data_IF_036359277659
#
_entry.id   IF_036359277659
#
_cell.length_a   1.000
_cell.length_b   1.000
_cell.length_c   1.000
_cell.angle_alpha   90.00
_cell.angle_beta   90.00
_cell.angle_gamma   90.00
#
_symmetry.space_group_name_H-M   'P 1'
#
loop_
_entity.id
_entity.type
_entity.pdbx_description
1 polymer ?
#
# COMPACT_ATOMS: atom_id res chain seq x y z
N UNK A 1 21.33 54.41 32.16
CA UNK A 1 20.00 53.85 33.08
C UNK A 1 19.65 52.95 31.63
N UNK A 2 19.01 51.71 32.01
CA UNK A 2 18.98 50.60 31.12
C UNK A 2 17.74 51.04 29.60
N UNK A 3 18.46 50.69 28.17
CA UNK A 3 17.77 50.84 27.16
C UNK A 3 16.99 49.40 27.14
N UNK A 4 15.23 49.40 26.70
CA UNK A 4 14.96 48.98 26.25
C UNK A 4 15.20 47.33 25.20
N UNK A 5 15.59 46.22 26.31
CA UNK A 5 15.72 45.14 25.43
C UNK A 5 14.73 44.79 24.51
N UNK A 6 14.72 44.64 23.68
CA UNK A 6 14.31 44.24 21.94
C UNK A 6 14.02 42.68 22.24
N UNK A 7 12.98 42.19 22.41
CA UNK A 7 13.16 41.25 22.46
C UNK A 7 12.38 40.88 20.82
N UNK A 8 12.87 40.66 19.95
CA UNK A 8 12.95 40.03 18.72
C UNK A 8 11.95 38.77 19.14
N UNK A 9 10.76 38.47 18.92
CA UNK A 9 9.90 37.36 18.46
C UNK A 9 10.65 36.88 17.68
N UNK A 10 11.32 35.30 18.05
CA UNK A 10 11.60 34.20 17.16
C UNK A 10 10.19 33.37 17.03
N UNK A 11 9.47 33.75 15.75
CA UNK A 11 8.58 33.27 15.54
C UNK A 11 9.06 32.02 15.11
N UNK A 12 9.27 30.80 15.68
CA UNK A 12 9.49 29.49 15.28
C UNK A 12 8.52 29.34 15.07
N UNK A 13 8.29 29.03 13.33
CA UNK A 13 7.48 28.41 12.01
C UNK A 13 7.15 27.12 12.65
N UNK A 14 6.58 26.44 13.45
CA UNK A 14 6.46 25.41 13.71
C UNK A 14 6.95 24.08 12.21
N UNK A 15 8.05 23.09 12.69
CA UNK A 15 7.90 22.55 11.57
C UNK A 15 6.88 21.75 10.78
N UNK A 16 6.67 22.00 9.62
CA UNK A 16 6.05 21.80 9.11
C UNK A 16 4.90 20.25 8.65
N UNK A 17 3.84 20.26 9.39
CA UNK A 17 2.86 18.97 9.44
C UNK A 17 3.13 18.68 8.10
N UNK A 18 4.04 17.81 8.00
CA UNK A 18 3.72 17.50 6.26
C UNK A 18 2.33 16.61 6.26
N UNK A 19 2.06 17.53 5.00
CA UNK A 19 0.87 16.97 3.99
C UNK A 19 0.92 15.64 3.74
N UNK A 20 -0.64 15.10 3.91
CA UNK A 20 -0.75 13.09 4.01
C UNK A 20 -0.81 13.18 2.52
N UNK A 21 -0.37 14.34 1.54
CA UNK A 21 -0.20 14.03 0.18
C UNK A 21 1.37 13.35 0.50
N UNK A 22 2.12 13.76 0.97
CA UNK A 22 3.61 13.42 0.73
C UNK A 22 3.80 11.60 1.22
N UNK A 23 3.05 11.06 2.01
CA UNK A 23 2.82 9.87 2.73
C UNK A 23 2.20 9.06 1.54
N UNK A 24 1.24 9.49 0.89
CA UNK A 24 0.46 8.63 0.03
C UNK A 24 0.51 8.49 -1.11
N UNK A 25 0.64 7.12 -1.63
CA UNK A 25 1.14 6.89 -3.17
C UNK A 25 -0.26 7.07 -4.29
N UNK A 26 0.50 7.57 -4.84
CA UNK A 26 -0.73 8.08 -5.85
C UNK A 26 -1.61 7.06 -6.72
N UNK A 27 -2.23 7.62 -7.39
CA UNK A 27 -3.20 6.26 -8.41
C UNK A 27 -2.55 5.52 -9.03
N UNK A 28 -1.91 6.32 -9.36
CA UNK A 28 -0.81 5.60 -10.50
C UNK A 28 0.03 4.09 -10.19
N UNK A 29 0.74 4.63 -8.73
CA UNK A 29 1.31 3.42 -8.15
C UNK A 29 0.08 2.43 -7.34
N UNK A 30 -0.94 3.14 -6.88
CA UNK A 30 -1.95 1.87 -6.76
C UNK A 30 -2.48 0.51 -7.80
N UNK A 31 -2.47 1.55 -8.88
CA UNK A 31 -3.03 0.68 -10.43
C UNK A 31 -2.25 -0.12 -10.89
N UNK A 32 -0.78 0.29 -10.44
CA UNK A 32 0.64 -0.70 -10.81
C UNK A 32 0.48 -2.04 -9.88
N UNK A 33 0.41 -1.51 -8.67
CA UNK A 33 0.46 -3.03 -7.51
C UNK A 33 -0.54 -3.92 -8.00
N UNK A 34 -1.81 -3.16 -8.20
CA UNK A 34 -3.14 -3.89 -8.54
C UNK A 34 -2.86 -4.99 -9.52
N UNK A 35 -2.18 -4.31 -10.80
CA UNK A 35 -2.03 -5.69 -11.99
C UNK A 35 -1.06 -6.65 -11.47
N UNK A 36 0.15 -6.12 -10.70
CA UNK A 36 1.48 -7.00 -10.33
C UNK A 36 0.06 -7.75 -9.08
N UNK A 37 -0.39 -8.09 -8.65
CA UNK A 37 -0.97 -8.89 -7.89
C UNK A 37 -1.77 -9.47 -8.37
N UNK A 38 -2.67 -9.33 -9.39
CA UNK A 38 -3.08 -9.85 -10.35
C UNK A 38 -3.15 -10.42 -11.05
N UNK A 39 -1.15 -10.56 -11.55
CA UNK A 39 -0.80 -11.09 -12.33
C UNK A 39 0.02 -12.61 -11.82
N UNK A 40 0.24 -11.97 -10.29
CA UNK A 40 1.33 -13.11 -8.81
C UNK A 40 -0.14 -14.49 -8.81
N UNK A 41 -1.37 -13.80 -8.50
CA UNK A 41 -2.62 -14.50 -8.42
C UNK A 41 -3.19 -15.34 -9.66
N UNK A 42 -2.99 -15.13 -10.91
CA UNK A 42 -3.19 -15.56 -11.70
C UNK A 42 -3.67 -17.10 -12.11
N UNK A 43 -2.46 -17.64 -11.61
CA UNK A 43 -2.51 -19.28 -11.56
C UNK A 43 -3.14 -19.58 -10.86
N UNK A 44 -3.44 -19.38 -9.72
CA UNK A 44 -4.24 -19.79 -8.99
C UNK A 44 -6.08 -19.82 -9.08
N UNK A 45 -6.63 -18.45 -9.54
CA UNK A 45 -7.68 -18.60 -10.36
C UNK A 45 -7.70 -19.37 -11.39
N UNK A 46 -6.88 -19.29 -12.64
CA UNK A 46 -6.66 -20.79 -13.26
C UNK A 46 -7.19 -22.16 -12.70
N UNK A 47 -5.94 -22.49 -12.30
CA UNK A 47 -6.13 -23.93 -11.57
C UNK A 47 -7.67 -23.65 -10.79
N UNK A 48 -8.06 -22.80 -10.45
CA UNK A 48 -9.73 -23.11 -9.44
C UNK A 48 -10.72 -23.15 -10.75
N UNK A 49 -10.59 -22.65 -11.85
CA UNK A 49 -11.68 -23.02 -13.00
C UNK A 49 -11.30 -24.42 -13.36
N UNK A 50 -9.93 -24.50 -13.69
CA UNK A 50 -10.02 -25.88 -14.31
C UNK A 50 -10.28 -26.95 -13.53
N UNK A 51 -10.17 -26.85 -11.99
CA UNK A 51 -10.57 -27.92 -11.24
C UNK A 51 -11.90 -28.09 -11.51
N UNK A 52 -12.93 -26.81 -11.63
CA UNK A 52 -14.11 -27.21 -11.33
C UNK A 52 -14.78 -27.75 -13.47
N UNK A 53 -13.73 -27.20 -14.47
CA UNK A 53 -14.20 -27.32 -15.39
C UNK A 53 -14.04 -29.12 -15.85
N UNK A 54 -12.72 -29.84 -14.95
CA UNK A 54 -12.29 -31.33 -15.10
C UNK A 54 -13.46 -31.84 -14.38
N UNK A 55 -13.97 -31.23 -13.44
CA UNK A 55 -14.77 -31.75 -12.48
C UNK A 55 -15.69 -32.16 -13.08
N UNK A 56 -16.50 -31.19 -13.94
CA UNK A 56 -17.83 -31.22 -14.48
C UNK A 56 -18.34 -32.23 -15.92
N UNK A 57 -16.49 -32.33 -16.34
CA UNK A 57 -16.09 -33.37 -18.09
C UNK A 57 -16.55 -34.67 -17.35
N UNK A 58 -15.57 -34.83 -16.16
CA UNK A 58 -15.83 -36.70 -15.76
C UNK A 58 -17.51 -37.01 -15.43
N UNK A 59 -18.92 -36.93 -16.37
CA UNK A 59 -19.83 -37.63 -16.47
C UNK A 59 -20.32 -38.76 -15.85
N UNK A 60 -21.39 -38.85 -15.37
CA UNK A 60 -22.50 -37.89 -14.95
C UNK A 60 -22.78 -37.21 -13.24
N UNK A 61 -22.33 -35.92 -13.55
CA UNK A 61 -22.66 -34.89 -12.18
C UNK A 61 -23.96 -34.95 -11.81
N UNK A 62 -24.30 -34.99 -10.73
CA UNK A 62 -25.84 -34.87 -10.52
C UNK A 62 -26.31 -33.43 -10.22
N UNK A 63 -27.27 -32.74 -10.06
CA UNK A 63 -27.58 -31.25 -10.35
C UNK A 63 -27.19 -31.11 -8.79
N UNK A 64 -27.25 -31.94 -7.69
CA UNK A 64 -26.81 -31.75 -6.25
C UNK A 64 -25.48 -31.15 -6.31
N UNK A 65 -24.56 -32.05 -6.84
CA UNK A 65 -22.87 -32.00 -7.09
C UNK A 65 -22.78 -30.71 -7.99
N UNK A 66 -23.54 -30.48 -9.09
CA UNK A 66 -22.99 -29.57 -9.71
C UNK A 66 -23.11 -28.33 -8.40
N UNK A 67 -23.90 -27.93 -8.10
CA UNK A 67 -24.32 -26.86 -6.63
C UNK A 67 -23.19 -26.73 -6.24
N UNK A 68 -22.75 -27.97 -5.24
CA UNK A 68 -21.39 -28.02 -4.64
C UNK A 68 -20.12 -27.98 -4.99
N UNK A 69 -20.05 -27.75 -6.26
CA UNK A 69 -18.75 -27.83 -7.23
C UNK A 69 -18.66 -26.87 -6.98
N UNK A 70 -19.68 -25.59 -7.44
CA UNK A 70 -19.99 -24.35 -7.65
C UNK A 70 -19.52 -23.39 -6.68
N UNK A 71 -20.32 -24.03 -5.28
CA UNK A 71 -20.18 -23.64 -4.12
C UNK A 71 -18.87 -23.44 -3.71
N UNK A 72 -17.68 -24.86 -4.16
CA UNK A 72 -16.66 -24.73 -3.50
C UNK A 72 -15.16 -23.81 -4.63
N UNK A 73 -15.97 -23.54 -5.85
CA UNK A 73 -15.38 -22.63 -6.68
C UNK A 73 -15.85 -21.06 -6.36
N UNK A 74 -16.87 -20.75 -5.79
CA UNK A 74 -17.29 -19.54 -5.17
C UNK A 74 -16.35 -19.40 -4.01
N UNK A 75 -16.02 -20.08 -3.39
CA UNK A 75 -14.97 -19.81 -2.23
C UNK A 75 -14.04 -20.05 -1.98
N UNK A 76 -13.33 -20.28 -3.34
CA UNK A 76 -11.93 -20.59 -3.59
C UNK A 76 -11.80 -19.54 -4.20
N UNK A 77 -12.45 -18.60 -5.19
CA UNK A 77 -12.55 -17.49 -5.39
C UNK A 77 -12.75 -16.19 -4.57
N UNK A 78 -13.24 -16.26 -3.37
CA UNK A 78 -13.46 -15.72 -2.15
C UNK A 78 -12.04 -15.40 -1.40
N UNK A 79 -11.43 -16.42 -1.45
CA UNK A 79 -10.28 -16.59 -0.87
C UNK A 79 -9.04 -15.92 -1.25
N UNK A 80 -9.10 -15.98 -2.89
CA UNK A 80 -8.22 -15.24 -3.70
C UNK A 80 -8.29 -14.03 -3.48
N UNK A 81 -9.72 -13.42 -3.70
CA UNK A 81 -10.06 -11.83 -3.84
C UNK A 81 -9.69 -11.87 -2.38
N UNK A 82 -9.60 -12.24 -1.23
CA UNK A 82 -9.01 -11.61 0.19
C UNK A 82 -7.72 -11.58 0.15
N UNK A 83 -6.90 -12.59 -0.33
CA UNK A 83 -5.35 -12.75 -0.48
C UNK A 83 -5.04 -11.50 -0.89
N UNK A 84 -6.06 -11.00 -2.31
CA UNK A 84 -5.32 -9.88 -3.13
C UNK A 84 -5.32 -8.47 -2.10
N UNK A 85 -6.58 -8.61 -1.98
CA UNK A 85 -6.91 -7.60 -0.99
C UNK A 85 -5.66 -7.47 0.15
N UNK A 86 -5.29 -8.71 0.64
CA UNK A 86 -4.54 -8.17 2.30
C UNK A 86 -2.85 -7.76 1.45
N UNK A 87 -2.42 -8.62 0.23
CA UNK A 87 -1.44 -8.26 -0.39
C UNK A 87 -1.26 -6.64 -0.73
N UNK A 88 -2.57 -6.18 -1.02
CA UNK A 88 -2.63 -4.67 -1.61
C UNK A 88 -2.38 -3.86 -0.01
N UNK A 89 -3.06 -4.56 0.48
CA UNK A 89 -2.87 -3.52 2.01
C UNK A 89 -1.44 -3.44 2.58
N UNK A 90 -1.15 -4.91 2.77
CA UNK A 90 0.44 -4.86 3.50
C UNK A 90 1.72 -3.66 2.49
N UNK A 91 1.61 -4.22 0.81
CA UNK A 91 2.23 -3.23 0.56
C UNK A 91 2.32 -1.44 0.40
N UNK A 92 0.72 -1.54 0.59
CA UNK A 92 0.48 -0.01 0.61
C UNK A 92 1.24 0.23 2.23
N UNK A 93 0.94 -0.54 3.12
CA UNK A 93 1.20 0.25 4.53
C UNK A 93 3.11 0.15 4.65
N UNK A 94 3.81 -0.79 3.66
CA UNK A 94 5.21 -0.47 3.40
C UNK A 94 5.51 0.76 2.85
N UNK A 95 4.82 1.25 1.53
CA UNK A 95 4.96 2.17 0.70
C UNK A 95 4.85 3.39 1.36
N UNK A 96 3.51 3.66 2.26
CA UNK A 96 3.50 4.80 3.10
C UNK A 96 4.82 4.76 4.02
N UNK A 97 4.87 3.77 4.83
CA UNK A 97 6.02 3.94 5.79
C UNK A 97 7.70 3.84 5.27
N UNK A 98 8.34 3.58 3.96
CA UNK A 98 9.26 4.05 3.11
C UNK A 98 9.03 5.79 3.03
N UNK A 99 7.86 6.14 1.91
CA UNK A 99 7.95 7.69 2.15
C UNK A 99 7.84 8.41 3.12
N UNK A 100 7.48 8.34 4.34
CA UNK A 100 7.44 8.96 5.88
C UNK A 100 9.02 8.82 5.78
N UNK A 101 9.60 7.96 6.31
CA UNK A 101 11.10 7.76 6.32
C UNK A 101 11.84 8.32 5.26
N UNK A 102 11.72 8.06 3.98
CA UNK A 102 12.62 9.01 3.27
C UNK A 102 12.48 10.87 3.40
N UNK A 103 11.35 11.40 4.14
CA UNK A 103 10.86 12.49 4.02
C UNK A 103 11.21 12.92 5.18
N UNK A 104 11.23 11.98 6.41
CA UNK A 104 12.44 12.47 7.66
C UNK A 104 13.82 12.55 7.57
N UNK A 105 14.50 11.97 6.64
CA UNK A 105 15.80 12.02 6.38
C UNK A 105 16.16 13.13 5.70
N UNK A 106 15.17 13.61 4.83
CA UNK A 106 15.35 14.58 3.80
C UNK A 106 15.23 15.82 4.72
N UNK A 107 14.36 16.31 5.98
CA UNK A 107 14.29 17.08 6.76
C UNK A 107 15.77 17.39 7.56
N UNK A 108 16.46 15.95 8.55
CA UNK A 108 17.62 16.16 9.05
C UNK A 108 18.67 16.46 8.21
N UNK A 109 18.77 16.08 7.02
CA UNK A 109 19.78 16.57 5.81
C UNK A 109 19.56 17.99 5.98
N UNK A 110 18.73 18.96 5.72
CA UNK A 110 18.50 20.19 5.61
C UNK A 110 18.80 21.37 6.80
N UNK A 111 18.53 20.67 8.07
CA UNK A 111 19.05 21.03 9.28
C UNK A 111 20.52 20.72 9.74
N UNK A 112 21.18 20.00 9.04
CA UNK A 112 22.43 19.88 9.57
C UNK A 112 23.88 20.68 8.36
N UNK A 113 22.90 20.94 6.95
CA UNK A 113 23.40 21.77 5.82
C UNK A 113 23.27 23.22 6.11
N UNK A 114 22.36 23.92 6.90
CA UNK A 114 22.21 24.77 7.40
C UNK A 114 23.17 25.03 8.51
N UNK A 115 23.31 24.19 9.83
CA UNK A 115 24.06 24.35 10.48
C UNK A 115 25.82 24.70 10.03
N UNK A 116 25.82 23.83 9.30
CA UNK A 116 27.21 23.89 8.77
C UNK A 116 27.50 25.12 8.19
N UNK A 117 26.50 25.72 7.48
CA UNK A 117 26.93 26.96 6.52
C UNK A 117 27.26 28.04 7.25
N UNK A 118 26.60 27.98 8.82
CA UNK A 118 26.84 29.47 9.67
C UNK A 118 27.82 29.36 10.52
N UNK A 119 28.65 28.44 10.46
CA UNK A 119 30.20 28.43 10.83
C UNK A 119 31.66 28.99 9.88
N UNK A 120 31.27 29.72 9.26
CA UNK A 120 32.41 30.49 8.28
C UNK A 120 32.89 32.01 8.71
#
# INVERSE_FOLDING_TARGET
MADFSSFQSITTEPPAIQSPADVEPDEQWKNRLKVDIENNLRSMVDEARQNLYDTLKKAPVSAVERERLTEEYLATMKNIRNLAEEQFRIALRRERQERRGAAAGQVLDQDLSGTMMKER
#
